data_IF_076469115007
#
_entry.id   IF_076469115007
#
_cell.length_a   1.000
_cell.length_b   1.000
_cell.length_c   1.000
_cell.angle_alpha   90.00
_cell.angle_beta   90.00
_cell.angle_gamma   90.00
#
_symmetry.space_group_name_H-M   'P 1'
#
loop_
_entity.id
_entity.type
_entity.pdbx_description
1 polymer ?
#
# COMPACT_ATOMS: atom_id res chain seq x y z
N UNK A 1 16.14 0.67 8.94
CA UNK A 1 14.87 1.67 8.00
C UNK A 1 14.70 2.27 6.65
N UNK A 2 14.39 2.22 5.87
CA UNK A 2 14.65 2.91 4.66
C UNK A 2 12.81 3.14 4.22
N UNK A 3 12.69 4.52 3.95
CA UNK A 3 11.22 5.26 3.76
C UNK A 3 11.29 5.92 2.00
N UNK A 4 10.45 4.99 1.76
CA UNK A 4 9.71 5.13 0.49
C UNK A 4 8.51 5.96 0.33
N UNK A 5 8.79 7.57 -0.31
CA UNK A 5 7.48 8.37 -0.02
C UNK A 5 7.31 8.48 -1.53
N UNK A 6 6.30 8.22 -2.13
CA UNK A 6 5.52 8.00 -3.33
C UNK A 6 4.70 8.75 -3.65
N UNK A 7 4.05 9.86 -2.53
CA UNK A 7 3.03 10.71 -2.54
C UNK A 7 2.51 11.26 -0.91
N UNK A 8 2.44 12.28 -0.86
CA UNK A 8 2.01 12.91 0.23
C UNK A 8 1.39 14.51 0.25
N UNK A 9 0.61 14.10 -0.49
CA UNK A 9 -0.58 15.26 -0.99
C UNK A 9 -1.99 15.05 -0.78
N UNK A 10 -2.88 15.91 -1.35
CA UNK A 10 -4.81 15.70 -1.25
C UNK A 10 -4.60 14.87 -2.81
N UNK A 11 -3.11 14.75 -3.40
CA UNK A 11 -3.58 13.90 -4.68
C UNK A 11 -3.44 12.63 -4.72
N UNK A 12 -2.64 11.99 -3.25
CA UNK A 12 -2.67 10.95 -3.50
C UNK A 12 -1.68 10.88 -2.23
N UNK A 13 -1.57 9.43 -1.39
CA UNK A 13 -0.45 9.36 -0.11
C UNK A 13 -0.29 8.09 -0.49
N UNK A 14 0.84 7.70 -0.47
CA UNK A 14 1.67 6.11 -0.07
C UNK A 14 3.11 6.28 0.41
N UNK A 15 3.40 5.42 1.49
CA UNK A 15 4.31 5.11 2.26
C UNK A 15 5.38 4.22 2.05
N UNK A 16 6.30 3.90 2.07
CA UNK A 16 6.89 2.12 1.91
C UNK A 16 7.96 1.91 2.92
N UNK A 17 7.64 1.43 3.67
CA UNK A 17 8.28 1.40 5.08
C UNK A 17 9.09 0.23 4.72
N UNK A 18 10.83 -0.21 4.45
CA UNK A 18 11.58 -1.23 4.11
C UNK A 18 12.34 -1.33 5.33
N UNK A 19 12.53 -2.51 5.89
CA UNK A 19 13.51 -3.24 6.75
C UNK A 19 14.76 -3.59 5.58
N UNK A 20 15.91 -2.93 6.54
CA UNK A 20 17.18 -3.06 5.75
C UNK A 20 17.86 -4.36 6.07
N UNK A 21 16.68 -4.95 7.23
CA UNK A 21 17.64 -6.09 7.16
C UNK A 21 16.95 -7.24 6.70
N UNK A 22 16.05 -7.49 6.12
CA UNK A 22 15.51 -8.38 5.47
C UNK A 22 14.67 -8.12 4.12
N UNK A 23 14.38 -6.74 3.82
CA UNK A 23 13.72 -5.90 2.60
C UNK A 23 12.39 -5.76 2.79
N UNK A 24 11.76 -6.41 4.02
CA UNK A 24 10.74 -6.80 3.36
C UNK A 24 9.67 -5.01 3.58
N UNK A 25 8.60 -5.12 3.21
CA UNK A 25 8.17 -3.92 3.07
C UNK A 25 6.65 -3.85 3.80
N UNK A 26 6.32 -2.38 4.21
CA UNK A 26 5.16 -2.35 4.69
C UNK A 26 4.62 -0.77 3.85
N UNK A 27 3.25 -0.91 3.34
CA UNK A 27 2.39 0.23 2.55
C UNK A 27 1.41 0.46 3.70
N UNK A 28 2.19 2.06 3.68
CA UNK A 28 1.18 2.52 4.65
C UNK A 28 0.51 4.00 3.56
N UNK A 29 -0.50 3.67 3.48
CA UNK A 29 -1.86 4.26 2.48
C UNK A 29 -1.66 3.85 1.00
N UNK A 30 -2.65 3.58 -0.02
CA UNK A 30 -2.25 3.28 -1.01
C UNK A 30 -2.92 4.83 -2.14
N UNK A 31 -2.83 5.48 -1.84
CA UNK A 31 -3.57 6.59 -2.72
C UNK A 31 -2.73 6.93 -4.15
N UNK A 32 -1.84 6.35 -4.16
CA UNK A 32 -0.91 6.47 -5.59
C UNK A 32 -1.39 5.41 -6.63
N UNK A 33 -0.91 5.94 -8.20
CA UNK A 33 -1.12 4.64 -9.07
C UNK A 33 -0.04 3.78 -8.44
N UNK A 34 -0.71 2.10 -8.69
CA UNK A 34 0.32 1.00 -8.18
C UNK A 34 1.67 1.05 -9.25
N UNK A 35 1.68 1.48 -10.53
CA UNK A 35 2.85 1.50 -10.91
C UNK A 35 3.96 2.28 -10.18
N UNK A 36 3.56 3.09 -9.37
CA UNK A 36 4.75 4.43 -8.52
C UNK A 36 5.07 3.14 -7.36
N UNK A 37 4.14 1.70 -7.32
CA UNK A 37 4.48 1.34 -5.87
C UNK A 37 5.67 -0.09 -6.44
N UNK A 38 5.40 -0.18 -7.90
CA UNK A 38 5.98 -1.23 -8.24
C UNK A 38 7.46 -0.88 -8.64
N UNK A 39 7.90 0.23 -9.48
CA UNK A 39 8.98 1.08 -9.43
C UNK A 39 9.62 0.92 -8.37
N UNK A 40 9.29 1.44 -7.49
CA UNK A 40 9.64 2.17 -5.99
C UNK A 40 10.26 0.67 -5.63
N UNK A 41 9.92 -0.66 -5.88
CA UNK A 41 10.48 -1.60 -5.27
C UNK A 41 11.17 -2.60 -6.42
N UNK A 42 11.72 -2.10 -7.72
CA UNK A 42 12.26 -2.69 -8.77
C UNK A 42 11.03 -4.03 -9.48
N UNK A 43 9.84 -4.16 -9.06
CA UNK A 43 8.94 -4.39 -9.48
C UNK A 43 8.85 -5.88 -8.50
N UNK A 44 9.55 -5.48 -7.74
CA UNK A 44 9.74 -7.00 -6.57
C UNK A 44 8.43 -6.71 -6.00
N UNK A 45 7.15 -7.61 -6.04
CA UNK A 45 5.87 -6.95 -5.41
C UNK A 45 5.81 -7.99 -4.17
N UNK A 46 6.62 -9.20 -3.84
CA UNK A 46 6.73 -10.23 -3.04
C UNK A 46 7.13 -9.98 -1.74
N UNK A 47 8.18 -8.39 -2.11
CA UNK A 47 8.69 -7.95 -0.56
C UNK A 47 7.64 -6.97 0.48
N UNK A 48 6.44 -7.13 -0.76
CA UNK A 48 5.62 -6.18 0.92
C UNK A 48 4.84 -6.98 1.55
N UNK A 49 4.49 -6.85 2.81
CA UNK A 49 4.01 -7.73 3.93
C UNK A 49 2.48 -7.10 4.07
N UNK A 50 2.37 -6.19 3.85
CA UNK A 50 1.13 -5.73 4.11
C UNK A 50 0.62 -4.35 3.19
N UNK A 51 -0.55 -4.14 3.59
CA UNK A 51 -0.92 -2.63 3.09
C UNK A 51 -1.83 -1.89 4.27
N UNK A 52 -1.44 -0.82 4.87
CA UNK A 52 -2.74 -0.15 5.66
C UNK A 52 -3.06 1.03 5.60
N UNK A 53 -4.39 1.49 5.70
CA UNK A 53 -5.05 1.90 4.82
C UNK A 53 -5.63 3.06 6.12
N UNK A 54 -5.73 3.98 6.03
CA UNK A 54 -6.40 4.88 7.20
C UNK A 54 -7.89 5.59 7.05
N UNK A 55 -8.12 5.89 5.58
CA UNK A 55 -9.35 6.45 5.47
C UNK A 55 -9.27 5.82 4.22
N UNK A 56 -11.04 5.93 3.66
CA UNK A 56 -11.50 5.09 2.79
C UNK A 56 -11.68 6.38 1.27
N UNK A 57 -10.98 7.28 1.52
CA UNK A 57 -11.06 8.60 0.37
C UNK A 57 -10.15 8.17 -0.63
N UNK A 58 -10.04 8.36 -1.98
CA UNK A 58 -9.49 7.88 -3.07
C UNK A 58 -8.01 8.28 -2.93
N UNK A 59 -7.32 9.70 -2.50
CA UNK A 59 -6.30 9.44 -2.07
C UNK A 59 -5.36 8.92 -0.87
N UNK A 60 -6.14 7.84 -0.50
CA UNK A 60 -5.66 7.26 0.59
C UNK A 60 -5.50 5.64 -0.11
N UNK A 61 -6.35 5.18 -1.01
CA UNK A 61 -7.01 4.00 -1.26
C UNK A 61 -7.13 3.92 -2.94
N UNK A 62 -6.48 4.49 -3.38
CA UNK A 62 -6.66 4.48 -4.91
C UNK A 62 -5.93 3.11 -5.64
N UNK A 63 -5.38 2.60 -5.23
CA UNK A 63 -4.82 1.07 -5.45
C UNK A 63 -5.08 0.07 -4.83
N UNK A 64 -5.93 0.24 -3.65
CA UNK A 64 -5.90 -0.99 -2.31
C UNK A 64 -6.37 -2.49 -3.49
N UNK A 65 -7.41 -2.33 -4.60
CA UNK A 65 -7.51 -3.16 -5.27
C UNK A 65 -6.35 -3.74 -6.16
N UNK A 66 -5.27 -3.00 -6.82
CA UNK A 66 -3.86 -3.61 -6.94
C UNK A 66 -3.64 -4.87 -6.36
N UNK A 67 -3.33 -4.23 -4.38
CA UNK A 67 -2.73 -4.45 -3.98
C UNK A 67 -3.46 -5.97 -3.58
N UNK A 68 -4.87 -6.33 -3.67
CA UNK A 68 -5.29 -7.31 -2.84
C UNK A 68 -5.17 -8.20 -4.26
N UNK A 69 -4.75 -7.74 -5.75
CA UNK A 69 -5.05 -8.61 -6.60
C UNK A 69 -3.96 -9.21 -7.01
N UNK A 70 -2.75 -8.41 -6.35
CA UNK A 70 -1.34 -8.74 -5.82
C UNK A 70 -1.11 -9.72 -4.47
N UNK A 71 -2.64 -9.94 -4.14
CA UNK A 71 -2.11 -11.23 -3.02
C UNK A 71 -1.13 -10.47 -1.82
N UNK A 72 -1.71 -9.23 -1.38
CA UNK A 72 -1.20 -8.22 -0.94
C UNK A 72 -2.30 -7.97 0.45
N UNK A 73 -2.29 -8.53 1.83
CA UNK A 73 -3.45 -8.14 2.51
C UNK A 73 -3.24 -6.29 3.08
N UNK A 74 -4.68 -6.24 2.74
CA UNK A 74 -4.62 -4.89 3.44
C UNK A 74 -5.53 -4.85 4.10
N UNK A 75 -5.37 -3.87 5.29
CA UNK A 75 -5.84 -3.57 6.78
C UNK A 75 -6.00 -2.58 6.41
N UNK A 76 -7.70 -1.90 6.55
CA UNK A 76 -8.55 -0.72 6.97
C UNK A 76 -8.89 -0.63 7.85
N UNK A 77 -9.55 0.81 7.99
CA UNK A 77 -9.69 1.27 9.20
C UNK A 77 -11.46 1.27 9.16
N UNK A 78 -12.26 1.16 10.43
CA UNK A 78 -13.68 1.84 9.89
C UNK A 78 -14.17 2.22 8.93
N UNK A 79 -14.63 1.72 8.67
CA UNK A 79 -15.61 2.90 7.76
C UNK A 79 -14.88 2.20 5.71
N UNK A 80 -13.81 1.60 5.82
CA UNK A 80 -13.49 1.28 4.52
C UNK A 80 -14.03 -0.52 4.84
N UNK A 81 -14.80 -0.43 4.23
CA UNK A 81 -15.09 -2.61 3.11
C UNK A 81 -14.80 -2.74 2.03
N UNK A 82 -14.20 -3.59 2.23
CA UNK A 82 -13.74 -4.28 1.09
C UNK A 82 -14.07 -5.63 0.97
N UNK A 83 -15.25 -5.99 0.47
CA UNK A 83 -15.39 -7.43 0.82
C UNK A 83 -14.31 -8.22 0.36
N UNK A 84 -13.93 -8.05 -0.94
CA UNK A 84 -13.82 -8.82 -1.60
C UNK A 84 -12.28 -9.61 -1.10
N UNK A 85 -11.90 -8.78 -0.26
CA UNK A 85 -11.06 -9.95 0.38
C UNK A 85 -10.91 -9.32 1.60
N UNK A 86 -11.66 -9.72 2.16
CA UNK A 86 -11.36 -9.96 3.48
C UNK A 86 -10.93 -11.30 4.14
N UNK A 87 -9.29 -11.24 3.91
CA UNK A 87 -8.76 -11.81 4.39
C UNK A 87 -8.56 -11.37 6.04
N UNK A 88 -8.63 -10.40 6.01
CA UNK A 88 -8.68 -9.89 7.29
C UNK A 88 -9.83 -9.69 8.13
#
# INVERSE_FOLDING_TARGET
MKLHVLGSSSSGNCYLFQSEKTGEVLAVEAGVKFNKVKKALDFNLNSIVGCIVSHEHGDHAKCVGDFINACIPCYMSQGIQHDAAEPY
#
